data_IF_988968184380
#
_entry.id   IF_988968184380
#
_cell.length_a   1.000
_cell.length_b   1.000
_cell.length_c   1.000
_cell.angle_alpha   90.00
_cell.angle_beta   90.00
_cell.angle_gamma   90.00
#
_symmetry.space_group_name_H-M   'P 1'
#
loop_
_entity.id
_entity.type
_entity.pdbx_description
1 polymer ?
#
# COMPACT_ATOMS: atom_id res chain seq x y z
N UNK A 1 -45.17 6.82 -30.14
CA UNK A 1 -44.65 6.88 -29.12
C UNK A 1 -43.86 5.88 -28.10
N UNK A 2 -43.36 4.47 -28.64
CA UNK A 2 -43.06 3.75 -27.65
C UNK A 2 -41.44 3.19 -28.19
N UNK A 3 -41.30 4.27 -29.31
CA UNK A 3 -40.16 4.05 -30.27
C UNK A 3 -39.16 5.16 -29.55
N UNK A 4 -39.45 6.63 -29.12
CA UNK A 4 -39.05 7.72 -28.64
C UNK A 4 -38.23 6.87 -27.39
N UNK A 5 -39.50 6.19 -26.18
CA UNK A 5 -39.05 6.06 -24.73
C UNK A 5 -37.68 4.53 -24.90
N UNK A 6 -37.44 3.60 -26.31
CA UNK A 6 -37.06 2.60 -26.45
C UNK A 6 -35.17 3.69 -26.55
N UNK A 7 -35.27 4.82 -27.62
CA UNK A 7 -33.98 5.48 -27.52
C UNK A 7 -33.38 6.28 -26.48
N UNK A 8 -34.50 6.54 -25.45
CA UNK A 8 -34.15 7.42 -24.39
C UNK A 8 -33.58 6.03 -23.49
N UNK A 9 -34.20 5.22 -23.18
CA UNK A 9 -33.40 3.99 -22.24
C UNK A 9 -31.78 3.78 -23.07
N UNK A 10 -31.37 3.78 -24.07
CA UNK A 10 -30.51 3.06 -24.52
C UNK A 10 -29.49 4.14 -24.11
N UNK A 11 -29.81 5.51 -24.45
CA UNK A 11 -28.75 6.22 -24.32
C UNK A 11 -28.83 6.71 -22.84
N UNK A 12 -29.24 6.26 -22.23
CA UNK A 12 -29.24 5.99 -20.20
C UNK A 12 -28.17 4.72 -20.03
N UNK A 13 -28.21 3.94 -20.77
CA UNK A 13 -27.23 2.63 -20.51
C UNK A 13 -26.00 2.84 -21.34
N UNK A 14 -25.77 4.03 -21.94
CA UNK A 14 -24.39 4.24 -22.75
C UNK A 14 -23.59 5.08 -22.12
N UNK A 15 -24.40 6.08 -20.94
CA UNK A 15 -23.84 6.94 -20.00
C UNK A 15 -22.91 6.53 -18.88
N UNK A 16 -23.42 5.15 -18.23
CA UNK A 16 -22.48 4.59 -16.76
C UNK A 16 -21.29 3.34 -17.48
N UNK A 17 -21.18 3.50 -18.73
CA UNK A 17 -19.77 2.92 -19.01
C UNK A 17 -18.49 3.65 -18.70
N UNK A 18 -18.14 4.47 -18.68
CA UNK A 18 -17.17 5.08 -18.40
C UNK A 18 -16.56 5.91 -16.97
N UNK A 19 -17.17 5.36 -16.09
CA UNK A 19 -16.80 5.83 -14.44
C UNK A 19 -15.43 4.71 -14.08
N UNK A 20 -15.22 3.58 -14.55
CA UNK A 20 -14.07 2.89 -13.61
C UNK A 20 -12.39 2.51 -14.90
N UNK A 21 -13.18 3.07 -15.83
CA UNK A 21 -11.52 3.72 -16.86
C UNK A 21 -11.28 5.23 -17.00
N UNK A 22 -11.68 5.63 -16.09
CA UNK A 22 -11.30 7.27 -15.75
C UNK A 22 -10.72 7.00 -14.17
N UNK A 23 -11.28 6.32 -13.37
CA UNK A 23 -10.72 5.95 -12.06
C UNK A 23 -9.86 5.21 -12.34
N UNK A 24 -9.10 4.09 -13.21
CA UNK A 24 -7.80 3.55 -13.67
C UNK A 24 -6.83 4.52 -14.14
N UNK A 25 -7.36 5.40 -15.31
CA UNK A 25 -6.47 5.92 -15.48
C UNK A 25 -6.26 7.11 -14.86
N UNK A 26 -6.82 7.75 -13.44
CA UNK A 26 -6.14 8.70 -12.36
C UNK A 26 -5.37 7.59 -11.61
N UNK A 27 -5.41 6.76 -11.66
CA UNK A 27 -4.50 6.36 -10.67
C UNK A 27 -3.30 5.34 -11.31
N UNK A 28 -3.51 5.23 -12.30
CA UNK A 28 -2.08 4.86 -13.11
C UNK A 28 -1.35 6.35 -13.64
N UNK A 29 -2.08 7.23 -13.74
CA UNK A 29 -0.92 8.65 -13.50
C UNK A 29 -0.42 9.25 -12.59
N UNK A 30 -1.03 9.15 -11.16
CA UNK A 30 -0.92 9.07 -9.95
C UNK A 30 0.43 8.04 -9.71
N UNK A 31 0.22 6.25 -10.13
CA UNK A 31 1.40 5.64 -10.30
C UNK A 31 2.71 6.34 -10.15
N UNK A 32 2.48 6.98 -11.81
CA UNK A 32 3.56 7.07 -12.43
C UNK A 32 4.27 8.40 -12.03
N UNK A 33 3.83 9.19 -11.35
CA UNK A 33 4.03 10.42 -10.92
C UNK A 33 4.76 9.81 -9.42
N UNK A 34 4.47 9.18 -8.41
CA UNK A 34 5.19 8.16 -7.72
C UNK A 34 6.33 7.57 -7.97
N UNK A 35 6.26 6.87 -9.04
CA UNK A 35 7.33 6.42 -9.72
C UNK A 35 8.81 6.95 -10.17
N UNK A 36 8.00 8.06 -10.46
CA UNK A 36 8.98 9.23 -11.19
C UNK A 36 9.85 10.28 -9.80
N UNK A 37 9.16 9.81 -8.67
CA UNK A 37 9.55 10.23 -7.80
C UNK A 37 10.81 9.80 -6.52
N UNK A 38 11.72 10.42 -6.25
CA UNK A 38 12.73 10.39 -5.87
C UNK A 38 12.01 9.49 -3.87
N UNK A 39 11.17 9.79 -3.58
CA UNK A 39 10.94 9.26 -2.10
C UNK A 39 9.37 9.52 -1.23
N UNK A 40 9.37 8.88 -0.79
CA UNK A 40 7.87 9.06 0.62
C UNK A 40 8.58 8.76 2.27
N UNK A 41 8.06 9.79 2.65
CA UNK A 41 7.87 8.77 4.20
C UNK A 41 6.52 9.26 4.71
N UNK A 42 6.46 7.99 5.44
CA UNK A 42 4.96 8.31 6.26
C UNK A 42 4.57 7.40 7.81
N UNK A 43 4.15 7.61 8.79
CA UNK A 43 3.69 7.21 9.72
C UNK A 43 3.00 5.81 9.41
N UNK A 44 2.63 5.02 9.87
CA UNK A 44 2.12 3.57 9.85
C UNK A 44 1.46 2.47 11.09
N UNK A 45 0.47 2.37 11.25
CA UNK A 45 0.17 1.57 11.92
C UNK A 45 -0.44 0.32 11.31
N UNK A 46 0.56 -0.85 12.05
CA UNK A 46 0.32 -2.23 11.65
C UNK A 46 -0.63 -3.20 12.39
N UNK A 47 -1.44 -3.70 11.80
CA UNK A 47 -2.11 -4.79 12.60
C UNK A 47 -1.62 -6.27 11.82
N UNK A 48 -0.95 -6.96 12.41
CA UNK A 48 -0.22 -8.90 11.77
C UNK A 48 -1.05 -9.55 12.41
N UNK A 49 -1.48 -10.40 11.66
CA UNK A 49 -2.09 -11.75 12.02
C UNK A 49 -0.91 -12.58 12.98
N UNK A 50 -0.16 -12.59 13.75
CA UNK A 50 0.52 -13.44 14.54
C UNK A 50 -0.11 -15.11 14.75
N UNK A 51 -0.35 -16.16 14.07
CA UNK A 51 -1.09 -16.95 14.30
C UNK A 51 -2.45 -16.94 15.55
N UNK A 52 -3.78 -15.86 14.73
CA UNK A 52 -4.97 -16.19 15.37
C UNK A 52 -4.64 -15.35 16.52
N UNK A 53 -3.50 -14.27 16.68
CA UNK A 53 -3.71 -13.05 17.17
C UNK A 53 -2.84 -12.54 16.45
N UNK A 54 -4.18 -10.67 16.26
CA UNK A 54 -3.42 -9.27 16.09
C UNK A 54 -3.34 -8.97 17.20
N UNK A 55 -1.69 -8.62 16.47
CA UNK A 55 -0.86 -7.80 17.59
C UNK A 55 -0.32 -6.66 16.53
N UNK A 56 -0.79 -5.31 17.22
CA UNK A 56 -0.68 -3.95 16.96
C UNK A 56 0.77 -3.49 16.47
N UNK A 57 1.63 -2.95 15.87
CA UNK A 57 2.87 -1.87 15.54
C UNK A 57 2.38 -0.46 14.78
N UNK A 58 3.36 0.13 15.61
CA UNK A 58 2.81 1.85 14.74
C UNK A 58 5.36 2.02 14.79
N UNK A 59 5.15 2.61 13.56
CA UNK A 59 6.58 3.10 13.36
C UNK A 59 6.62 3.73 11.89
N UNK A 60 7.73 4.95 11.72
CA UNK A 60 7.80 5.74 10.98
C UNK A 60 8.54 4.81 9.82
N UNK A 61 7.79 5.23 8.40
CA UNK A 61 8.60 4.52 7.07
C UNK A 61 9.32 5.42 6.26
N UNK A 62 10.45 5.42 5.69
CA UNK A 62 10.93 6.41 4.84
C UNK A 62 11.88 5.46 3.66
N UNK A 63 11.11 5.63 2.44
CA UNK A 63 11.95 5.37 1.03
C UNK A 63 12.51 6.55 0.45
N UNK A 64 13.81 6.45 0.01
CA UNK A 64 14.69 7.22 -0.46
C UNK A 64 15.73 6.66 -1.31
N UNK A 65 15.95 7.33 -2.44
CA UNK A 65 16.90 6.97 -3.55
C UNK A 65 17.40 5.23 -3.25
N UNK A 66 16.42 4.52 -3.26
CA UNK A 66 16.75 2.72 -3.85
C UNK A 66 16.92 2.42 -2.28
N UNK A 67 16.73 3.24 -0.93
CA UNK A 67 16.85 2.73 0.24
C UNK A 67 15.34 2.79 1.23
N UNK A 68 15.40 1.75 2.11
CA UNK A 68 14.22 1.78 2.58
C UNK A 68 14.32 1.67 4.09
N UNK A 69 13.84 2.30 5.18
CA UNK A 69 14.19 1.95 6.56
C UNK A 69 12.68 2.21 7.39
N UNK A 70 12.34 1.31 8.06
CA UNK A 70 11.38 1.41 9.27
C UNK A 70 12.07 1.58 10.68
N UNK A 71 11.14 2.75 10.92
CA UNK A 71 11.43 2.52 12.98
C UNK A 71 10.10 2.43 13.34
N UNK A 72 10.50 1.19 14.38
CA UNK A 72 9.16 0.82 15.07
C UNK A 72 9.11 2.01 16.18
N UNK A 73 7.73 2.68 16.58
CA UNK A 73 7.52 3.46 17.63
C UNK A 73 6.28 2.57 18.63
N UNK A 74 5.46 1.36 18.43
CA UNK A 74 5.18 1.00 19.17
C UNK A 74 4.90 -0.62 18.65
N UNK A 75 5.01 -1.31 19.80
CA UNK A 75 4.71 -1.36 21.24
C UNK A 75 6.05 -0.75 21.80
N UNK A 76 5.79 -0.62 23.16
CA UNK A 76 6.88 -0.24 23.99
C UNK A 76 8.00 -1.08 23.95
N UNK A 77 8.13 -2.17 23.94
CA UNK A 77 8.90 -3.75 24.13
C UNK A 77 9.53 -3.74 22.67
N UNK A 78 9.24 -2.93 21.69
CA UNK A 78 9.81 -3.40 20.26
C UNK A 78 9.85 -1.83 19.80
N UNK A 79 9.84 -0.88 20.55
CA UNK A 79 9.92 0.39 19.97
C UNK A 79 11.70 0.92 19.73
N UNK A 80 12.36 1.35 19.08
CA UNK A 80 13.91 1.68 18.28
C UNK A 80 14.14 0.80 17.83
N UNK A 81 13.37 -0.24 17.21
CA UNK A 81 13.88 -1.45 16.60
C UNK A 81 13.93 -0.62 14.88
N UNK A 82 14.34 -1.08 14.63
CA UNK A 82 14.87 -0.26 12.83
C UNK A 82 15.83 -1.62 11.75
N UNK A 83 14.28 -1.15 10.70
CA UNK A 83 14.90 -2.18 9.86
C UNK A 83 15.05 -1.45 8.25
N UNK A 84 16.26 -2.07 7.71
CA UNK A 84 16.46 -1.53 6.68
C UNK A 84 17.22 -2.01 5.49
N UNK A 85 16.66 -1.69 4.53
CA UNK A 85 16.67 -2.71 3.16
C UNK A 85 17.67 -1.20 2.20
N UNK A 86 18.85 -1.75 1.81
CA UNK A 86 19.60 -0.65 1.04
C UNK A 86 20.37 -1.77 -0.16
N UNK A 87 20.92 -1.69 -0.94
CA UNK A 87 22.20 -2.38 -1.97
C UNK A 87 21.82 -4.38 -2.15
N UNK A 88 20.63 -4.23 -1.89
CA UNK A 88 19.99 -6.05 -2.07
C UNK A 88 20.54 -6.13 -0.20
N UNK A 89 20.81 -5.72 0.82
CA UNK A 89 21.21 -6.15 1.44
C UNK A 89 19.63 -5.71 2.64
N UNK A 90 19.30 -6.57 3.52
CA UNK A 90 18.62 -6.13 4.75
C UNK A 90 19.61 -5.87 6.04
N UNK A 91 19.06 -5.13 7.27
CA UNK A 91 19.87 -4.81 8.36
C UNK A 91 18.39 -4.69 9.15
N UNK A 92 18.95 -5.53 10.39
CA UNK A 92 17.56 -5.12 11.68
C UNK A 92 18.62 -4.60 12.56
N UNK A 93 18.02 -3.19 13.62
CA UNK A 93 19.09 -2.48 14.62
C UNK A 93 18.38 -2.72 15.35
N UNK A 94 19.09 -2.48 17.07
CA UNK A 94 17.94 -2.19 17.89
C UNK A 94 19.18 -2.10 19.18
N UNK A 95 19.43 -0.36 19.68
CA UNK A 95 20.36 0.28 20.13
C UNK A 95 21.52 -0.05 19.66
N UNK A 96 22.71 -0.91 20.09
CA UNK A 96 24.00 -0.81 19.65
C UNK A 96 23.99 -2.56 19.02
N UNK A 97 23.11 -3.20 18.79
CA UNK A 97 22.99 -4.32 17.95
C UNK A 97 22.74 -3.64 16.42
N UNK A 98 23.71 -4.58 15.70
CA UNK A 98 22.96 -4.54 14.11
C UNK A 98 22.97 -6.36 13.90
N UNK A 99 21.70 -6.40 13.11
CA UNK A 99 22.10 -7.73 12.34
C UNK A 99 21.57 -7.80 11.05
N UNK A 100 22.71 -8.21 10.25
CA UNK A 100 22.36 -8.46 8.89
C UNK A 100 21.22 -9.72 8.53
N UNK A 101 20.31 -9.49 8.01
CA UNK A 101 18.96 -10.50 7.35
C UNK A 101 19.74 -11.27 6.60
N UNK A 102 19.63 -12.25 6.40
CA UNK A 102 19.91 -13.41 5.00
C UNK A 102 18.83 -13.09 4.25
N UNK A 103 19.22 -12.66 2.60
CA UNK A 103 18.24 -12.38 1.85
C UNK A 103 16.90 -13.71 1.84
N UNK A 104 15.57 -13.33 1.52
CA UNK A 104 14.47 -14.21 1.52
C UNK A 104 14.62 -15.50 2.56
N UNK A 105 15.00 -15.33 3.76
CA UNK A 105 14.82 -16.03 4.87
C UNK A 105 13.95 -15.17 5.69
N UNK A 106 13.99 -13.93 5.89
CA UNK A 106 13.36 -13.22 6.56
C UNK A 106 11.27 -13.61 6.48
N UNK A 107 10.93 -13.64 7.91
CA UNK A 107 9.59 -14.47 7.72
C UNK A 107 8.53 -13.72 7.25
N UNK A 108 7.47 -14.04 5.97
CA UNK A 108 7.15 -14.06 4.73
C UNK A 108 6.37 -12.31 5.37
N UNK A 109 6.32 -12.29 6.47
CA UNK A 109 5.18 -10.70 7.27
C UNK A 109 5.88 -10.51 8.12
N UNK A 110 6.58 -9.77 8.23
CA UNK A 110 7.40 -8.81 9.31
C UNK A 110 6.24 -7.43 9.36
N UNK A 111 5.72 -7.30 10.60
CA UNK A 111 5.40 -5.75 10.52
C UNK A 111 6.33 -4.63 10.23
N UNK A 112 7.40 -4.55 10.44
CA UNK A 112 8.76 -3.99 9.46
C UNK A 112 8.76 -3.87 7.79
N UNK A 113 7.94 -5.26 7.49
CA UNK A 113 8.27 -5.05 5.69
C UNK A 113 6.48 -4.32 5.10
N UNK A 114 5.66 -4.18 6.31
CA UNK A 114 4.55 -3.71 5.77
C UNK A 114 4.07 -2.27 4.98
N UNK A 115 5.13 -1.72 5.25
CA UNK A 115 5.27 -0.18 4.47
C UNK A 115 5.76 -0.16 3.47
N UNK A 116 7.29 -0.68 3.65
CA UNK A 116 7.76 -1.15 2.53
C UNK A 116 7.31 -1.87 1.29
N UNK A 117 6.14 -2.59 1.35
CA UNK A 117 5.88 -3.62 0.89
C UNK A 117 4.13 -3.21 0.43
N UNK A 118 3.51 -2.06 1.27
CA UNK A 118 2.66 -1.37 0.64
C UNK A 118 3.13 -0.51 -0.57
N UNK A 119 4.53 0.39 -0.07
CA UNK A 119 4.94 1.48 -0.79
C UNK A 119 5.12 0.61 -2.10
N UNK A 120 5.91 -0.26 -2.08
CA UNK A 120 6.20 -1.06 -3.63
C UNK A 120 5.10 -1.38 -4.19
N UNK A 121 3.86 -2.18 -3.69
CA UNK A 121 2.90 -2.06 -5.04
C UNK A 121 1.97 -0.78 -4.80
N UNK A 122 1.86 0.17 -4.60
CA UNK A 122 2.10 1.81 -4.81
C UNK A 122 2.55 2.13 -6.11
N UNK A 123 4.03 1.67 -5.70
CA UNK A 123 4.62 2.72 -7.13
C UNK A 123 4.65 1.59 -8.24
N UNK A 124 5.02 0.45 -7.86
CA UNK A 124 5.18 -0.54 -8.90
C UNK A 124 4.36 -1.90 -9.68
N UNK A 125 3.63 -2.06 -8.35
CA UNK A 125 2.11 -2.74 -8.34
C UNK A 125 1.23 -2.91 -9.80
N UNK A 126 1.09 -4.28 -10.83
CA UNK A 126 -0.12 -4.04 -11.90
C UNK A 126 -1.23 -3.91 -10.94
N UNK A 127 -2.05 -3.14 -11.62
CA UNK A 127 -3.26 -2.66 -11.71
C UNK A 127 -4.12 -3.37 -11.79
N UNK A 128 -5.23 -3.87 -10.77
CA UNK A 128 -5.83 -5.20 -11.21
C UNK A 128 -7.09 -4.60 -11.76
N UNK A 129 -7.85 -4.38 -10.21
CA UNK A 129 -9.26 -3.38 -10.81
C UNK A 129 -8.77 -2.20 -9.37
N UNK A 130 -10.27 -1.76 -9.59
CA UNK A 130 -10.06 -0.33 -8.37
C UNK A 130 -11.31 -0.16 -8.60
N UNK A 131 -12.36 1.26 -7.74
CA UNK A 131 -13.29 2.08 -8.12
C UNK A 131 -12.95 3.38 -7.07
N UNK A 132 -14.29 4.23 -7.03
CA UNK A 132 -14.90 5.15 -6.08
C UNK A 132 -16.14 4.94 -5.01
N UNK A 133 -15.83 5.28 -4.00
CA UNK A 133 -16.95 4.65 -3.03
C UNK A 133 -17.05 6.40 -2.45
N UNK A 134 -18.11 6.94 -2.66
CA UNK A 134 -17.80 8.88 -2.27
C UNK A 134 -17.07 9.49 -2.44
N UNK A 135 -15.99 9.72 -1.16
CA UNK A 135 -15.09 10.74 -1.47
C UNK A 135 -13.67 9.61 -1.30
N UNK A 136 -13.89 7.83 -1.29
CA UNK A 136 -12.91 7.56 -0.91
C UNK A 136 -12.85 6.73 -2.61
N UNK A 137 -11.20 6.31 -2.87
CA UNK A 137 -10.93 5.37 -3.83
C UNK A 137 -10.12 4.56 -3.48
N UNK A 138 -10.14 2.87 -4.17
CA UNK A 138 -10.08 2.15 -4.05
C UNK A 138 -9.22 1.47 -5.06
N UNK A 139 -7.86 0.90 -5.13
CA UNK A 139 -7.03 0.22 -6.11
C UNK A 139 -6.65 -0.97 -5.67
N UNK A 140 -6.90 -2.27 -6.56
CA UNK A 140 -6.09 -3.62 -5.93
C UNK A 140 -4.99 -3.51 -7.19
N UNK A 141 -3.75 -3.78 -6.40
CA UNK A 141 -2.77 -3.96 -7.17
C UNK A 141 -2.17 -5.52 -6.90
N UNK A 142 -1.73 -6.07 -7.67
CA UNK A 142 -0.72 -7.09 -7.76
C UNK A 142 0.80 -6.69 -7.34
N UNK A 143 1.60 -7.38 -6.65
CA UNK A 143 3.24 -7.44 -6.47
C UNK A 143 3.73 -9.06 -6.21
N UNK A 144 4.46 -9.04 -7.23
CA UNK A 144 4.66 -10.68 -7.02
C UNK A 144 2.97 -11.81 -6.47
N UNK A 145 3.78 -12.09 -4.91
CA UNK A 145 3.07 -12.99 -5.07
C UNK A 145 1.82 -12.41 -3.97
N UNK A 146 1.88 -11.33 -3.42
CA UNK A 146 0.72 -10.41 -2.83
C UNK A 146 -0.09 -9.73 -3.48
N UNK A 147 -1.26 -9.38 -3.24
CA UNK A 147 -2.57 -8.87 -3.47
C UNK A 147 -2.44 -7.64 -2.18
N UNK A 148 -2.88 -6.24 -2.94
CA UNK A 148 -2.31 -5.38 -1.91
C UNK A 148 -3.75 -4.31 -2.46
N UNK A 149 -4.88 -4.22 -1.60
CA UNK A 149 -5.84 -3.60 -1.86
C UNK A 149 -5.54 -1.70 -1.15
N UNK A 150 -5.59 -1.33 -2.06
CA UNK A 150 -5.25 0.75 -1.39
C UNK A 150 -6.15 1.58 -1.45
N UNK A 151 -6.31 2.23 -0.01
CA UNK A 151 -7.75 3.27 -0.19
C UNK A 151 -6.68 4.41 0.08
N UNK A 152 -7.64 5.82 -0.44
CA UNK A 152 -6.97 6.89 -0.73
C UNK A 152 -7.79 7.54 -0.71
N UNK A 153 -7.98 9.19 -0.02
CA UNK A 153 -9.12 10.04 -0.29
C UNK A 153 -8.86 10.49 -1.79
N UNK A 154 -9.94 11.69 -1.59
CA UNK A 154 -10.15 12.47 -3.07
C UNK A 154 -8.90 12.67 -3.35
N UNK A 155 -7.68 13.68 -2.94
CA UNK A 155 -6.28 14.03 -3.26
C UNK A 155 -5.63 13.07 -3.48
N UNK A 156 -5.90 11.55 -3.68
CA UNK A 156 -5.03 10.91 -3.73
C UNK A 156 -4.05 10.70 -3.19
N UNK A 157 -4.31 10.98 -1.58
CA UNK A 157 -3.23 10.64 -0.61
C UNK A 157 -3.48 9.10 0.06
N UNK A 158 -2.46 7.85 0.38
CA UNK A 158 -2.94 6.92 0.43
C UNK A 158 -3.69 7.07 2.53
N UNK A 159 -4.42 6.26 2.61
CA UNK A 159 -5.12 5.98 3.80
C UNK A 159 -4.65 4.79 4.12
N UNK A 160 -4.79 3.76 3.78
CA UNK A 160 -5.00 2.13 4.42
C UNK A 160 -4.40 1.20 3.11
N UNK A 161 -3.93 0.17 3.82
CA UNK A 161 -3.49 -0.61 2.89
C UNK A 161 -3.82 -1.91 3.51
N UNK A 162 -4.07 -3.16 3.20
CA UNK A 162 -4.43 -4.88 3.22
C UNK A 162 -3.80 -5.42 2.15
N UNK A 163 -2.78 -6.43 2.80
CA UNK A 163 -1.83 -7.11 2.09
C UNK A 163 -2.17 -8.31 2.32
N UNK A 164 -2.38 -9.35 1.20
CA UNK A 164 -3.52 -10.59 1.32
C UNK A 164 -1.72 -11.58 0.38
N UNK A 165 -2.19 -12.18 0.86
CA UNK A 165 -1.50 -13.47 0.34
C UNK A 165 -2.47 -14.85 0.09
N UNK A 166 -2.45 -15.64 -1.15
CA UNK A 166 -3.69 -16.86 -0.99
C UNK A 166 -4.60 -16.63 -0.35
N UNK A 167 -5.74 -15.69 -1.04
CA UNK A 167 -6.78 -15.10 -0.40
C UNK A 167 -7.26 -14.86 1.46
N UNK A 168 -5.87 -14.74 2.14
CA UNK A 168 -5.54 -14.74 3.63
C UNK A 168 -5.07 -13.26 3.47
N UNK A 169 -5.44 -12.74 4.10
CA UNK A 169 -5.10 -11.27 5.27
C UNK A 169 -3.76 -11.27 5.97
N UNK A 170 -2.95 -10.78 5.65
CA UNK A 170 -1.82 -10.63 6.22
C UNK A 170 -1.49 -9.56 7.47
N UNK A 171 -1.44 -8.53 6.40
CA UNK A 171 -1.21 -7.39 7.40
C UNK A 171 -2.22 -5.92 6.91
N UNK A 172 -2.44 -5.26 7.76
CA UNK A 172 -3.16 -4.43 7.60
C UNK A 172 -2.47 -2.86 8.41
N UNK A 173 -2.45 -1.73 7.11
CA UNK A 173 -1.43 -0.62 6.98
C UNK A 173 -2.46 0.39 7.23
N UNK A 174 -2.53 0.93 8.22
CA UNK A 174 -3.60 2.86 8.22
C UNK A 174 -2.16 3.69 8.05
N UNK A 175 -2.28 4.57 7.14
CA UNK A 175 -1.42 5.12 6.81
C UNK A 175 -2.21 6.74 8.17
N UNK A 176 -0.85 7.44 8.27
CA UNK A 176 -0.72 8.32 8.38
C UNK A 176 0.30 9.93 8.21
N UNK A 177 0.41 10.81 7.57
CA UNK A 177 1.20 12.27 7.81
C UNK A 177 1.81 11.33 6.32
N UNK A 178 1.29 11.42 5.09
CA UNK A 178 1.52 10.73 4.13
C UNK A 178 2.53 12.03 3.20
N UNK A 179 3.89 12.12 2.62
CA UNK A 179 4.41 12.84 2.60
C UNK A 179 5.22 11.99 1.04
N UNK A 180 5.71 12.49 -0.30
CA UNK A 180 5.97 11.87 -1.30
C UNK A 180 6.94 13.14 -2.43
N UNK A 181 8.07 13.15 -2.81
CA UNK A 181 9.24 13.56 -3.47
C UNK A 181 9.70 13.57 -4.21
#
# INVERSE_FOLDING_TARGET
MKRTALFALMMTLLLTGCAPERDKNEFLRWQKELAGGTGARFSAAVAADCGGETVLYAGEVVCSGGETSVTLTAPETVAGISWRSADGGETLSFESVTLELAPGKTAEVSPCRAGPLFFAALREGQYLYGGRDGETRTAVLALGEFTVTAVFDAEMSPLRGEIRKDEKTLLTVEIDHWESW
#
